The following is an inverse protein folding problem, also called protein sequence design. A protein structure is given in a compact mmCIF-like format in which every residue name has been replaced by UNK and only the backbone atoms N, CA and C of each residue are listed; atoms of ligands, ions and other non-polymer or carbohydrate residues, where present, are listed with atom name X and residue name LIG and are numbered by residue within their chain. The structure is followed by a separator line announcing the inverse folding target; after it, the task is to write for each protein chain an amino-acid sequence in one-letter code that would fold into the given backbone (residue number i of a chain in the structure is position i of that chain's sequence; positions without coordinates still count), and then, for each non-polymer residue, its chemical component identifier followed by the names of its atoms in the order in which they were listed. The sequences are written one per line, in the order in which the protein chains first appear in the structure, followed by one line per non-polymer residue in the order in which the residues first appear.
data_IF_914915105374
#
_entry.id   IF_914915105374
#
_cell.length_a   1.000
_cell.length_b   1.000
_cell.length_c   1.000
_cell.angle_alpha   90.00
_cell.angle_beta   90.00
_cell.angle_gamma   90.00
#
_symmetry.space_group_name_H-M   'P 1'
#
loop_
_entity.id
_entity.type
_entity.pdbx_description
1 polymer ?
#
# COMPACT_ATOMS: atom_id res chain seq x y z
N UNK A 1 12.86 42.36 -41.14
CA UNK A 1 11.37 42.46 -40.71
C UNK A 1 10.95 41.29 -41.30
N UNK A 2 10.47 39.49 -40.37
CA UNK A 2 10.79 39.18 -39.37
C UNK A 2 10.79 37.90 -39.39
N UNK A 3 11.69 37.18 -38.22
CA UNK A 3 12.15 35.73 -38.50
C UNK A 3 10.74 35.20 -37.92
N UNK A 4 10.54 33.81 -38.38
CA UNK A 4 9.56 32.80 -37.95
C UNK A 4 10.59 32.22 -36.78
N UNK A 5 10.36 32.12 -35.60
CA UNK A 5 10.63 31.25 -34.63
C UNK A 5 9.30 31.16 -33.68
N UNK A 6 8.68 29.43 -34.16
CA UNK A 6 7.76 29.07 -33.42
C UNK A 6 7.05 27.75 -33.81
N UNK A 7 8.33 26.88 -34.17
CA UNK A 7 7.65 25.68 -34.75
C UNK A 7 8.74 23.90 -34.08
N UNK A 8 9.39 24.62 -33.22
CA UNK A 8 10.82 23.33 -32.70
C UNK A 8 10.83 22.98 -31.51
N UNK A 9 9.88 23.54 -30.34
CA UNK A 9 9.86 23.24 -28.72
C UNK A 9 9.22 21.63 -28.42
N UNK A 10 7.92 21.27 -29.50
CA UNK A 10 7.53 20.19 -28.86
C UNK A 10 8.41 18.90 -29.23
N UNK A 11 9.10 19.07 -30.48
CA UNK A 11 10.12 18.03 -30.71
C UNK A 11 10.95 17.42 -29.58
N UNK A 12 11.63 19.04 -29.24
CA UNK A 12 12.39 18.82 -28.34
C UNK A 12 11.76 18.72 -26.67
N UNK A 13 11.12 18.66 -26.68
CA UNK A 13 10.24 18.09 -25.14
C UNK A 13 9.64 17.14 -25.15
N UNK A 14 9.07 16.34 -26.91
CA UNK A 14 9.10 14.83 -26.99
C UNK A 14 10.58 14.12 -26.76
N UNK A 15 11.30 14.91 -27.42
CA UNK A 15 12.83 13.96 -27.57
C UNK A 15 13.20 14.02 -25.70
N UNK A 16 13.49 14.92 -25.24
CA UNK A 16 13.59 14.98 -23.04
C UNK A 16 12.97 14.20 -22.42
N UNK A 17 11.44 13.76 -22.93
CA UNK A 17 10.56 13.23 -22.29
C UNK A 17 11.05 11.69 -22.25
N UNK A 18 11.57 11.19 -23.85
CA UNK A 18 11.38 9.62 -24.13
C UNK A 18 13.13 9.16 -23.43
N UNK A 19 14.27 10.46 -23.83
CA UNK A 19 15.49 10.54 -22.95
C UNK A 19 15.59 10.29 -21.39
N UNK A 20 14.55 11.16 -21.11
CA UNK A 20 14.29 10.48 -19.35
C UNK A 20 13.51 9.50 -19.21
N UNK A 21 12.63 9.00 -19.70
CA UNK A 21 12.29 7.71 -19.54
C UNK A 21 12.96 6.61 -19.56
N UNK A 22 13.83 6.28 -21.04
CA UNK A 22 14.94 5.40 -20.99
C UNK A 22 16.56 5.41 -20.09
N UNK A 23 16.49 6.99 -19.23
CA UNK A 23 17.26 6.80 -18.32
C UNK A 23 17.00 5.93 -17.03
N UNK A 24 15.13 6.66 -16.51
CA UNK A 24 14.41 5.96 -15.46
C UNK A 24 14.43 4.34 -15.34
N UNK A 25 14.42 3.87 -17.08
CA UNK A 25 14.14 2.65 -17.08
C UNK A 25 15.38 1.65 -16.57
N UNK A 26 16.93 2.23 -17.08
CA UNK A 26 17.89 1.70 -16.74
C UNK A 26 18.63 1.95 -15.39
N UNK A 27 17.98 3.12 -14.60
CA UNK A 27 18.09 3.10 -13.34
C UNK A 27 17.58 2.70 -12.05
N UNK A 28 16.12 1.63 -13.03
CA UNK A 28 15.12 0.51 -12.40
C UNK A 28 16.20 -0.63 -12.38
N UNK A 29 16.15 -0.58 -13.64
CA UNK A 29 17.48 -2.07 -14.04
C UNK A 29 18.38 -2.36 -13.15
N UNK A 30 19.21 -1.29 -12.73
CA UNK A 30 20.34 -1.63 -12.43
C UNK A 30 20.20 -2.02 -10.53
N UNK A 31 18.83 -0.65 -10.10
CA UNK A 31 18.53 -1.24 -8.98
C UNK A 31 17.88 -2.47 -8.59
N UNK A 32 16.76 -3.38 -9.38
CA UNK A 32 16.47 -4.33 -9.49
C UNK A 32 17.73 -5.06 -9.35
N UNK A 33 18.46 -5.16 -9.91
CA UNK A 33 19.65 -5.91 -9.91
C UNK A 33 20.54 -6.28 -8.87
N UNK A 34 20.45 -4.91 -8.38
CA UNK A 34 21.13 -4.62 -7.00
C UNK A 34 20.77 -5.25 -5.27
N UNK A 35 19.41 -4.99 -6.16
CA UNK A 35 18.15 -5.63 -4.95
C UNK A 35 18.33 -7.21 -5.27
N UNK A 36 17.90 -7.97 -6.42
CA UNK A 36 18.61 -9.04 -7.09
C UNK A 36 19.82 -9.95 -6.79
N UNK A 37 20.67 -9.25 -6.15
CA UNK A 37 22.18 -9.41 -5.87
C UNK A 37 22.48 -10.65 -4.68
N UNK A 38 21.67 -10.53 -3.61
CA UNK A 38 21.81 -11.21 -2.69
C UNK A 38 20.61 -11.23 -2.00
N UNK A 39 20.23 -12.40 -1.72
CA UNK A 39 19.20 -12.44 -0.80
C UNK A 39 18.97 -12.36 0.59
N UNK A 40 17.72 -11.36 1.47
CA UNK A 40 17.90 -10.95 2.42
C UNK A 40 18.47 -11.49 3.44
N UNK A 41 18.55 -13.06 3.79
CA UNK A 41 19.20 -13.25 5.00
C UNK A 41 17.71 -13.46 6.31
N UNK A 42 16.68 -13.20 5.30
CA UNK A 42 15.44 -13.84 6.66
C UNK A 42 14.45 -14.65 5.98
N UNK A 43 14.43 -15.20 6.56
CA UNK A 43 13.10 -16.54 6.10
C UNK A 43 12.31 -16.20 5.85
N UNK A 44 11.37 -15.71 4.28
CA UNK A 44 9.90 -15.70 4.11
C UNK A 44 9.45 -16.81 3.93
N UNK A 45 7.88 -16.91 4.13
CA UNK A 45 6.84 -17.98 3.80
C UNK A 45 7.36 -18.43 2.23
N UNK A 46 6.87 -19.46 2.14
CA UNK A 46 7.13 -20.04 0.76
C UNK A 46 6.07 -19.76 -0.38
N UNK A 47 5.44 -18.74 -0.09
CA UNK A 47 4.25 -18.45 -1.41
C UNK A 47 4.75 -17.12 -1.99
N UNK A 48 3.78 -17.23 -3.06
CA UNK A 48 3.94 -15.80 -4.19
C UNK A 48 4.45 -14.42 -3.15
N UNK A 49 3.23 -14.18 -2.28
CA UNK A 49 3.10 -12.71 -1.35
C UNK A 49 4.12 -12.91 -0.90
N UNK A 50 5.01 -13.92 0.03
CA UNK A 50 6.13 -13.92 0.46
C UNK A 50 7.10 -13.35 -0.17
N UNK A 51 7.29 -13.97 -1.11
CA UNK A 51 8.40 -13.75 -2.23
C UNK A 51 8.78 -12.31 -3.15
N UNK A 52 7.17 -11.97 -3.09
CA UNK A 52 7.11 -10.25 -3.40
C UNK A 52 7.71 -9.61 -2.70
N UNK A 53 7.14 -9.65 -1.12
CA UNK A 53 7.58 -8.56 0.16
C UNK A 53 9.42 -8.84 0.58
N UNK A 54 9.60 -10.26 -0.09
CA UNK A 54 11.62 -10.15 -0.05
C UNK A 54 12.17 -9.37 -0.75
N UNK A 55 11.11 -9.44 -1.88
CA UNK A 55 12.02 -8.46 -2.94
C UNK A 55 11.69 -6.95 -2.43
N UNK A 56 10.62 -6.65 -1.95
CA UNK A 56 10.34 -5.64 -1.81
C UNK A 56 11.19 -5.21 -0.75
N UNK A 57 11.68 -5.55 0.08
CA UNK A 57 12.75 -5.60 1.34
C UNK A 57 14.04 -4.91 0.65
N UNK A 58 14.73 -5.49 -0.29
CA UNK A 58 15.59 -5.66 -0.92
C UNK A 58 15.59 -4.34 -1.49
N UNK A 59 14.53 -4.10 -2.59
CA UNK A 59 14.28 -3.14 -3.14
C UNK A 59 14.70 -1.82 -2.17
N UNK A 60 13.32 -1.54 -1.26
CA UNK A 60 13.64 -0.64 -0.05
C UNK A 60 15.39 -0.35 0.54
N UNK A 61 15.94 -1.52 0.31
CA UNK A 61 17.20 -1.53 1.22
C UNK A 61 18.66 -1.03 0.24
N UNK A 62 17.86 -1.20 -1.07
CA UNK A 62 19.03 -0.36 -2.03
C UNK A 62 18.70 1.03 -2.83
N UNK A 63 17.51 1.51 -2.10
CA UNK A 63 17.06 2.73 -2.74
C UNK A 63 17.23 3.95 -1.72
N UNK A 64 17.96 5.12 -2.61
CA UNK A 64 18.06 6.46 -2.32
C UNK A 64 17.24 7.38 -2.52
N UNK A 65 16.01 6.54 -2.88
CA UNK A 65 14.53 7.69 -3.22
C UNK A 65 13.44 6.59 -2.32
N UNK A 66 12.86 7.50 -1.76
CA UNK A 66 10.79 7.04 -1.59
C UNK A 66 10.82 6.29 -3.04
N UNK A 67 9.69 5.57 -2.63
CA UNK A 67 9.05 4.66 -3.43
C UNK A 67 7.87 4.05 -3.04
N UNK A 68 6.87 4.12 -3.78
CA UNK A 68 5.42 3.08 -3.50
C UNK A 68 5.55 1.70 -4.29
N UNK A 69 5.47 0.95 -3.53
CA UNK A 69 5.59 -0.55 -4.12
C UNK A 69 3.61 -1.19 -3.73
N UNK A 70 3.08 -1.79 -4.53
CA UNK A 70 2.12 -2.39 -4.90
C UNK A 70 1.92 -4.10 -4.59
N UNK A 71 1.60 -4.58 -3.62
CA UNK A 71 1.31 -6.05 -3.21
C UNK A 71 0.45 -6.09 -3.36
N UNK A 72 -0.30 -7.59 -4.03
CA UNK A 72 -1.86 -7.96 -3.61
C UNK A 72 -1.69 -9.41 -3.06
N UNK A 73 -2.41 -9.84 -2.13
CA UNK A 73 -2.43 -11.62 -1.42
C UNK A 73 -4.27 -11.40 -2.16
N UNK A 74 -4.23 -12.32 -2.74
CA UNK A 74 -5.27 -12.63 -3.23
C UNK A 74 -6.48 -14.24 -3.00
N UNK A 75 -7.24 -14.14 -3.14
CA UNK A 75 -8.22 -15.19 -2.71
C UNK A 75 -9.47 -15.04 -1.59
N UNK A 76 -9.63 -13.42 -1.20
CA UNK A 76 -10.13 -13.03 -0.03
C UNK A 76 -11.69 -13.08 -0.48
N UNK A 77 -12.09 -13.27 -1.91
CA UNK A 77 -12.97 -12.64 -2.66
C UNK A 77 -13.92 -14.27 -2.86
N UNK A 78 -13.88 -14.67 -1.31
CA UNK A 78 -14.94 -15.49 -1.55
C UNK A 78 -16.57 -15.16 -0.92
N UNK A 79 -17.81 -16.06 -1.83
CA UNK A 79 -19.07 -16.21 -0.85
C UNK A 79 -19.61 -17.01 -0.22
N UNK A 80 -18.81 -18.44 0.22
CA UNK A 80 -18.76 -18.99 1.17
C UNK A 80 -17.65 -19.52 1.36
N UNK A 81 -17.68 -20.35 2.91
CA UNK A 81 -16.06 -21.19 3.00
C UNK A 81 -15.54 -20.19 4.15
N UNK A 82 -15.70 -19.11 3.95
CA UNK A 82 -14.64 -17.71 4.80
C UNK A 82 -14.21 -18.98 6.06
N UNK A 83 -14.71 -19.35 7.14
CA UNK A 83 -14.12 -19.65 8.15
C UNK A 83 -12.62 -20.67 8.00
N UNK A 84 -12.91 -21.60 6.65
CA UNK A 84 -11.76 -22.37 6.15
C UNK A 84 -10.83 -21.82 5.43
N UNK A 85 -11.03 -21.02 4.47
CA UNK A 85 -10.48 -20.20 3.98
C UNK A 85 -9.36 -18.72 3.75
N UNK A 86 -10.18 -18.53 4.89
CA UNK A 86 -9.85 -17.14 5.92
C UNK A 86 -8.35 -17.01 6.87
N UNK A 87 -8.45 -18.18 7.21
CA UNK A 87 -7.50 -18.68 8.24
C UNK A 87 -6.19 -18.65 7.67
N UNK A 88 -6.00 -19.51 6.59
CA UNK A 88 -5.17 -20.02 6.03
C UNK A 88 -4.37 -18.49 5.04
N UNK A 89 -5.07 -17.77 4.50
CA UNK A 89 -4.67 -16.57 3.75
C UNK A 89 -4.25 -15.13 4.67
N UNK A 90 -5.14 -15.14 6.42
CA UNK A 90 -4.42 -14.13 7.06
C UNK A 90 -2.89 -14.96 7.65
N UNK A 91 -3.01 -16.38 7.72
CA UNK A 91 -1.76 -16.91 8.17
C UNK A 91 -0.61 -16.54 7.09
N UNK A 92 -0.87 -16.96 5.72
CA UNK A 92 0.31 -16.60 4.81
C UNK A 92 0.59 -14.78 4.98
N UNK A 93 -0.68 -14.34 4.91
CA UNK A 93 -0.26 -12.58 5.42
C UNK A 93 0.48 -12.34 6.71
N UNK A 94 0.33 -13.26 7.75
CA UNK A 94 0.65 -12.35 8.61
C UNK A 94 2.56 -12.72 9.06
N UNK A 95 2.79 -14.43 8.47
CA UNK A 95 4.09 -14.71 8.35
C UNK A 95 4.69 -13.80 7.52
N UNK A 96 4.08 -13.01 6.46
CA UNK A 96 5.05 -12.75 5.34
C UNK A 96 4.89 -11.30 5.93
N UNK A 97 4.23 -10.48 6.42
CA UNK A 97 4.50 -9.41 6.72
C UNK A 97 5.65 -9.14 8.41
N UNK A 98 5.41 -10.05 9.08
CA UNK A 98 6.20 -10.03 9.98
C UNK A 98 7.91 -10.65 9.31
N UNK A 99 7.84 -11.26 8.53
CA UNK A 99 9.39 -11.39 7.53
C UNK A 99 9.40 -10.08 7.28
N UNK A 100 8.73 -9.22 6.38
CA UNK A 100 9.16 -8.00 6.17
C UNK A 100 9.35 -6.84 7.32
N UNK A 101 8.63 -6.83 8.35
CA UNK A 101 9.10 -5.85 8.72
C UNK A 101 10.51 -6.32 9.64
N UNK A 102 10.75 -7.61 9.88
CA UNK A 102 12.13 -8.21 10.64
C UNK A 102 13.42 -7.84 9.58
N UNK A 103 13.34 -7.78 8.23
CA UNK A 103 14.22 -7.61 7.20
C UNK A 103 14.60 -6.01 7.08
N UNK A 104 13.37 -4.98 6.78
CA UNK A 104 13.45 -3.39 7.22
C UNK A 104 13.60 -3.25 8.76
N UNK A 105 13.80 -3.91 9.42
CA UNK A 105 14.51 -3.89 11.00
C UNK A 105 16.24 -4.25 10.47
N UNK A 106 16.31 -4.97 10.43
CA UNK A 106 17.89 -5.11 9.84
C UNK A 106 18.78 -4.88 8.90
N UNK A 107 17.88 -4.05 8.16
CA UNK A 107 18.53 -3.09 6.74
C UNK A 107 18.03 -1.87 7.54
N UNK A 108 17.76 -1.15 8.65
CA UNK A 108 17.39 -0.35 9.28
C UNK A 108 16.85 0.91 8.37
N UNK A 109 15.81 0.49 7.62
CA UNK A 109 14.85 0.75 6.60
C UNK A 109 13.31 1.17 7.31
N UNK A 110 13.38 0.27 8.38
CA UNK A 110 11.75 0.07 8.77
C UNK A 110 11.32 1.68 9.65
N UNK A 111 12.37 2.36 9.90
CA UNK A 111 11.82 4.04 10.73
C UNK A 111 11.65 4.79 9.60
N UNK A 112 11.78 4.92 7.98
CA UNK A 112 11.43 5.41 7.13
C UNK A 112 10.35 4.44 6.02
N UNK A 113 9.88 3.65 6.50
CA UNK A 113 9.33 2.68 5.91
C UNK A 113 7.41 2.69 6.50
N UNK A 114 6.37 3.11 5.71
CA UNK A 114 5.33 2.74 6.26
C UNK A 114 4.48 1.82 5.09
N UNK A 115 4.00 0.71 5.78
CA UNK A 115 2.85 -0.18 5.31
C UNK A 115 1.73 0.14 5.49
N UNK A 116 0.90 -0.25 4.31
CA UNK A 116 -0.70 0.50 4.02
C UNK A 116 -1.16 -1.06 3.56
N UNK A 117 -2.22 -1.73 4.55
CA UNK A 117 -3.15 -2.70 4.38
C UNK A 117 -4.32 -2.55 4.80
N UNK A 118 -4.61 -2.45 3.07
CA UNK A 118 -6.45 -2.59 2.75
C UNK A 118 -6.80 -3.45 2.40
N UNK A 119 -8.89 -3.88 2.12
CA UNK A 119 -9.14 -4.49 0.93
C UNK A 119 -10.15 -3.10 0.12
N UNK A 120 -10.61 -3.67 -1.45
CA UNK A 120 -11.24 -2.70 -1.94
C UNK A 120 -12.73 -2.90 -1.75
N UNK A 121 -13.06 -4.07 -0.98
CA UNK A 121 -14.51 -4.27 -0.28
C UNK A 121 -13.99 -4.94 1.28
N UNK A 122 -15.54 -4.67 1.58
CA UNK A 122 -15.92 -4.84 3.04
C UNK A 122 -16.63 -6.27 3.15
N UNK A 123 -17.34 -7.17 4.09
CA UNK A 123 -18.26 -7.78 4.13
C UNK A 123 -19.29 -7.64 4.60
N UNK A 124 -20.47 -8.01 4.38
CA UNK A 124 -22.04 -7.68 5.25
C UNK A 124 -21.96 -8.63 6.48
N UNK A 125 -22.78 -8.32 7.36
CA UNK A 125 -22.71 -8.83 9.02
C UNK A 125 -23.53 -9.89 8.96
N UNK A 126 -24.55 -10.07 8.36
CA UNK A 126 -25.76 -11.54 8.07
C UNK A 126 -25.48 -12.50 6.80
N UNK A 127 -25.55 -13.42 7.17
CA UNK A 127 -25.19 -14.77 6.43
C UNK A 127 -25.69 -14.48 4.97
N UNK A 128 -25.49 -14.94 3.94
CA UNK A 128 -25.90 -14.97 2.77
C UNK A 128 -26.84 -16.51 2.20
N UNK A 129 -27.65 -16.86 1.60
CA UNK A 129 -28.54 -17.65 1.21
C UNK A 129 -26.94 -19.53 0.84
N UNK A 130 -25.63 -18.82 0.88
CA UNK A 130 -24.37 -19.84 0.56
C UNK A 130 -23.77 -20.11 2.06
N UNK A 131 -24.20 -20.07 3.62
CA UNK A 131 -23.94 -20.06 4.56
C UNK A 131 -22.31 -19.59 4.27
N UNK A 132 -22.09 -17.91 3.67
CA UNK A 132 -21.33 -17.05 3.78
C UNK A 132 -21.50 -15.51 4.19
N UNK A 133 -20.60 -14.82 3.39
CA UNK A 133 -21.29 -13.36 3.22
C UNK A 133 -21.48 -12.62 2.25
N UNK A 134 -21.81 -11.87 1.83
CA UNK A 134 -21.83 -10.85 0.69
C UNK A 134 -20.56 -9.81 0.49
N UNK A 135 -20.47 -8.87 -0.45
CA UNK A 135 -19.16 -7.98 -0.39
C UNK A 135 -20.29 -6.72 0.45
N UNK A 136 -19.76 -5.83 1.11
CA UNK A 136 -20.13 -5.02 2.25
C UNK A 136 -19.23 -3.59 1.56
N UNK A 137 -19.68 -2.61 2.44
CA UNK A 137 -18.82 -1.40 2.44
C UNK A 137 -17.51 -0.98 3.01
N UNK A 138 -17.67 -1.71 4.33
CA UNK A 138 -16.64 -1.42 5.49
C UNK A 138 -15.60 -2.38 5.87
N UNK A 139 -14.23 -2.57 5.94
CA UNK A 139 -13.43 -3.52 6.73
C UNK A 139 -12.06 -2.49 7.43
N UNK A 140 -11.57 -3.58 8.00
CA UNK A 140 -10.65 -2.81 8.71
C UNK A 140 -9.26 -2.63 7.79
N UNK A 141 -8.72 -1.68 8.27
CA UNK A 141 -7.27 -1.01 7.08
C UNK A 141 -6.20 -0.88 8.72
N UNK A 142 -5.15 -1.45 7.99
CA UNK A 142 -3.58 -1.56 9.32
C UNK A 142 -3.31 -0.28 8.71
N UNK A 143 -1.98 0.07 9.04
CA UNK A 143 -0.90 0.79 9.03
C UNK A 143 -0.17 0.43 9.83
N UNK A 144 1.22 -0.21 9.15
CA UNK A 144 2.38 0.05 10.11
C UNK A 144 3.65 0.23 9.43
N UNK A 145 4.04 0.70 10.89
CA UNK A 145 5.99 1.50 10.24
C UNK A 145 6.69 2.01 11.19
N UNK A 146 8.07 2.29 11.15
CA UNK A 146 8.69 3.02 12.40
C UNK A 146 8.05 4.38 12.82
N UNK A 147 7.52 4.99 11.79
CA UNK A 147 7.04 6.00 12.31
C UNK A 147 5.41 6.83 12.75
N UNK A 148 4.49 5.10 12.96
CA UNK A 148 3.51 5.05 12.86
C UNK A 148 3.04 5.54 14.58
N UNK A 149 2.20 6.55 14.30
CA UNK A 149 1.02 6.69 16.04
C UNK A 149 0.33 5.48 15.81
N UNK A 150 0.55 4.08 16.66
CA UNK A 150 -0.14 3.29 16.68
C UNK A 150 -1.22 3.27 17.53
N UNK A 151 -1.98 2.13 17.96
CA UNK A 151 -3.37 2.01 18.10
C UNK A 151 -4.97 1.78 17.21
N UNK A 152 -6.01 1.32 17.73
CA UNK A 152 -7.29 2.02 17.31
C UNK A 152 -7.33 3.19 16.98
N UNK A 153 -7.43 3.65 15.47
CA UNK A 153 -7.98 4.81 14.95
C UNK A 153 -9.50 4.63 14.44
N UNK A 154 -9.85 5.71 15.03
CA UNK A 154 -12.04 5.54 14.87
C UNK A 154 -12.31 5.14 15.89
N UNK A 155 -13.44 4.63 15.69
CA UNK A 155 -14.44 3.38 16.33
C UNK A 155 -14.64 1.97 16.14
N UNK A 156 -14.68 1.18 17.07
CA UNK A 156 -15.46 0.00 16.68
C UNK A 156 -16.62 0.15 16.11
N UNK A 157 -16.46 -1.08 14.97
CA UNK A 157 -17.87 -1.03 14.14
C UNK A 157 -19.08 -1.56 15.27
N UNK A 158 -20.24 -0.74 14.69
CA UNK A 158 -21.66 -1.56 15.32
C UNK A 158 -22.38 -2.58 14.30
N UNK A 159 -22.21 -3.23 14.99
CA UNK A 159 -22.98 -4.43 14.24
C UNK A 159 -24.94 -4.49 13.88
N UNK A 160 -25.11 -3.86 14.56
CA UNK A 160 -26.87 -3.75 14.82
C UNK A 160 -27.19 -2.41 13.90
N UNK A 161 -26.24 -1.28 13.81
CA UNK A 161 -26.64 0.19 12.86
C UNK A 161 -25.74 -0.14 11.80
N UNK A 162 -26.45 -0.75 10.65
CA UNK A 162 -25.92 -1.06 9.51
C UNK A 162 -27.09 0.04 8.77
N UNK A 163 -25.74 0.46 7.32
CA UNK A 163 -26.23 0.87 5.98
C UNK A 163 -27.14 0.17 5.20
N UNK A 164 -28.01 -0.59 4.98
CA UNK A 164 -28.59 -1.45 4.24
C UNK A 164 -27.64 -2.89 4.26
N UNK A 165 -27.81 -3.12 5.17
CA UNK A 165 -27.11 -4.15 5.70
C UNK A 165 -25.25 -4.19 5.91
N UNK A 166 -24.89 -3.06 5.28
CA UNK A 166 -23.39 -2.83 5.06
C UNK A 166 -22.81 -2.52 6.45
N UNK A 167 -21.76 -2.50 7.30
CA UNK A 167 -21.01 -1.64 8.01
C UNK A 167 -20.99 0.06 8.01
N UNK A 168 -21.18 0.57 8.66
CA UNK A 168 -21.00 2.36 8.39
C UNK A 168 -19.42 2.11 8.72
N UNK A 169 -18.34 3.08 7.85
CA UNK A 169 -17.17 3.11 7.56
C UNK A 169 -17.20 4.44 9.30
N UNK A 170 -16.15 4.45 9.80
CA UNK A 170 -16.03 5.59 10.88
C UNK A 170 -14.66 6.58 10.30
N UNK A 171 -13.82 5.67 9.30
CA UNK A 171 -13.01 6.07 8.84
C UNK A 171 -12.95 6.45 7.45
N UNK A 172 -13.17 7.60 7.13
CA UNK A 172 -12.80 7.14 5.07
C UNK A 172 -11.29 6.64 4.48
N UNK A 173 -11.40 5.75 3.66
CA UNK A 173 -9.78 5.05 3.02
C UNK A 173 -9.07 6.10 2.56
N UNK A 174 -10.02 7.20 1.48
CA UNK A 174 -9.27 8.39 0.97
C UNK A 174 -8.86 9.25 2.18
N UNK A 175 -9.33 9.51 3.25
CA UNK A 175 -8.34 10.68 4.27
C UNK A 175 -7.30 9.51 4.95
N UNK A 176 -6.95 8.36 4.87
CA UNK A 176 -5.76 7.40 5.28
C UNK A 176 -5.34 7.77 4.00
N UNK A 177 -5.63 7.61 2.83
CA UNK A 177 -4.53 7.83 1.77
C UNK A 177 -3.86 9.05 1.90
N UNK A 178 -4.64 10.42 2.06
CA UNK A 178 -4.06 11.64 2.17
C UNK A 178 -3.18 11.90 3.28
N UNK A 179 -3.58 11.37 4.14
CA UNK A 179 -2.37 11.17 5.19
C UNK A 179 -1.25 10.70 4.95
N UNK A 180 -0.91 9.05 4.61
CA UNK A 180 0.24 9.15 4.23
C UNK A 180 0.67 9.62 2.87
N UNK A 181 0.32 10.25 2.28
CA UNK A 181 0.97 11.66 0.94
C UNK A 181 1.11 12.74 1.37
N UNK A 182 0.64 13.33 2.53
CA UNK A 182 0.93 14.42 2.74
C UNK A 182 1.73 14.27 3.95
N UNK A 183 1.75 13.17 5.57
CA UNK A 183 2.19 13.28 6.52
C UNK A 183 3.61 12.26 6.19
N UNK A 184 3.47 11.21 5.27
CA UNK A 184 4.63 10.35 5.12
C UNK A 184 5.78 10.65 4.35
N UNK A 185 4.82 10.40 2.88
CA UNK A 185 5.68 10.95 1.79
C UNK A 185 6.04 12.30 1.19
N UNK A 186 4.97 13.66 2.30
CA UNK A 186 5.70 14.74 1.98
C UNK A 186 5.05 15.61 0.73
N UNK A 187 4.29 14.87 0.16
CA UNK A 187 3.34 15.84 -1.31
C UNK A 187 2.16 17.05 -0.28
N UNK A 188 2.49 18.01 -1.48
CA UNK A 188 1.89 19.17 -0.93
C UNK A 188 -0.57 18.40 -0.80
N UNK A 189 -0.48 19.07 0.63
CA UNK A 189 -2.21 18.80 0.53
C UNK A 189 -2.88 19.24 -0.80
N UNK A 190 -3.80 18.29 -1.48
CA UNK A 190 -4.10 18.73 -2.85
C UNK A 190 -5.48 19.28 -2.17
N UNK A 191 -5.53 20.51 -2.56
CA UNK A 191 -6.82 21.36 -2.77
C UNK A 191 -8.28 20.44 -3.10
N UNK A 192 -7.89 19.78 -4.00
CA UNK A 192 -9.18 18.67 -3.97
C UNK A 192 -9.35 17.18 -3.66
N UNK A 193 -8.58 17.26 -3.11
CA UNK A 193 -8.27 15.52 -2.27
C UNK A 193 -9.59 15.39 -1.15
N UNK A 194 -9.80 14.62 -1.67
CA UNK A 194 -11.05 14.02 -1.09
C UNK A 194 -10.98 13.35 0.38
N UNK A 195 -11.44 13.65 1.40
CA UNK A 195 -11.13 13.07 2.75
C UNK A 195 -10.16 14.23 4.00
N UNK A 196 -10.55 15.15 4.08
CA UNK A 196 -9.19 16.56 4.28
C UNK A 196 -9.43 16.42 5.89
N UNK A 197 -9.89 14.91 6.98
CA UNK A 197 -9.86 15.13 7.90
C UNK A 197 -9.36 13.39 8.27
N UNK A 198 -7.96 13.09 7.87
CA UNK A 198 -7.50 11.79 8.12
C UNK A 198 -7.20 11.88 9.47
N UNK A 199 -7.15 10.45 9.95
CA UNK A 199 -6.70 10.28 11.74
C UNK A 199 -5.34 10.37 11.40
N UNK A 200 -5.07 11.14 13.04
CA UNK A 200 -3.42 10.92 12.88
C UNK A 200 -2.42 10.01 13.19
N UNK A 201 -1.75 9.73 11.71
CA UNK A 201 -1.55 8.31 11.70
C UNK A 201 0.07 8.57 12.14
N UNK A 202 0.78 9.59 12.03
CA UNK A 202 2.08 9.84 12.30
C UNK A 202 2.15 10.46 13.24
N UNK A 203 3.29 10.47 14.13
CA UNK A 203 3.78 11.20 15.37
C UNK A 203 4.20 12.49 14.47
N UNK A 204 3.64 13.76 14.87
CA UNK A 204 4.00 15.30 14.42
C UNK A 204 5.89 15.40 14.54
N UNK A 205 6.29 15.57 13.47
CA UNK A 205 7.96 15.72 13.51
C UNK A 205 8.37 17.47 14.06
#
# INVERSE_FOLDING_TARGET
RQAMEGSDSTGDEILRFLEEGAKQAVTLEKRIASALSKPSGIDYPRSPFGRHLEIIARLVATSDRGAVHFVQLTGFDTHAGQPESHPILLGVFAAAVAALIRDLKASRCFSNTALFVYSEFGRRVRENASLGTDHGKAGPAFVLGGGVDGGLKGAPPDLDELDEGDLKHTIDLRAIQAELAEGFLGFPAADDAVGRSGPALFKRR
#
